data_IF_012120620114
#
_entry.id   IF_012120620114
#
_cell.length_a   1.000
_cell.length_b   1.000
_cell.length_c   1.000
_cell.angle_alpha   90.00
_cell.angle_beta   90.00
_cell.angle_gamma   90.00
#
_symmetry.space_group_name_H-M   'P 1'
#
loop_
_entity.id
_entity.type
_entity.pdbx_description
1 polymer ?
#
# COMPACT_ATOMS: atom_id res chain seq x y z
N UNK A 1 -2.29 -16.77 -11.12
CA UNK A 1 -1.70 -16.98 -10.15
C UNK A 1 -2.96 -17.58 -9.01
N UNK A 2 -2.99 -18.56 -8.88
CA UNK A 2 -4.17 -19.96 -7.76
C UNK A 2 -3.58 -19.13 -6.11
N UNK A 3 -4.50 -18.58 -5.55
CA UNK A 3 -4.17 -17.96 -4.14
C UNK A 3 -4.81 -19.02 -3.59
N UNK A 4 -4.01 -19.83 -3.08
CA UNK A 4 -4.07 -20.97 -2.11
C UNK A 4 -5.37 -21.11 -1.47
N UNK A 5 -6.76 -21.43 -1.39
CA UNK A 5 -7.73 -21.20 -0.17
C UNK A 5 -7.69 -21.75 1.06
N UNK A 6 -6.54 -21.59 1.82
CA UNK A 6 -6.77 -22.36 2.84
C UNK A 6 -5.77 -21.76 4.35
N UNK A 7 -6.41 -22.11 5.21
CA UNK A 7 -6.09 -21.45 6.68
C UNK A 7 -4.94 -21.09 6.70
N UNK A 8 -3.81 -20.94 6.16
CA UNK A 8 -2.30 -20.88 6.02
C UNK A 8 -2.13 -19.46 5.05
N UNK A 9 -3.32 -19.16 3.94
CA UNK A 9 -3.23 -17.90 3.02
C UNK A 9 -3.57 -16.98 4.15
N UNK A 10 -4.15 -16.93 4.82
CA UNK A 10 -4.78 -15.49 5.26
C UNK A 10 -3.65 -15.25 6.73
N UNK A 11 -2.74 -15.66 7.36
CA UNK A 11 -1.74 -16.19 7.89
C UNK A 11 -0.81 -15.16 6.92
N UNK A 12 -0.26 -16.01 5.86
CA UNK A 12 0.58 -15.33 5.06
C UNK A 12 0.65 -13.69 4.51
N UNK A 13 -1.14 -13.52 3.80
CA UNK A 13 -0.94 -12.41 3.69
C UNK A 13 -1.26 -11.26 4.80
N UNK A 14 -1.58 -11.47 6.19
CA UNK A 14 -1.48 -10.98 7.33
C UNK A 14 0.09 -10.61 7.53
N UNK A 15 1.23 -11.28 6.94
CA UNK A 15 2.50 -11.36 7.36
C UNK A 15 2.96 -10.39 6.46
N UNK A 16 2.77 -10.90 5.17
CA UNK A 16 2.87 -9.61 3.95
C UNK A 16 2.24 -8.38 4.47
N UNK A 17 1.66 -7.78 4.90
CA UNK A 17 0.67 -6.64 5.18
C UNK A 17 1.95 -6.18 6.95
N UNK A 18 1.99 -7.06 8.02
CA UNK A 18 2.72 -6.96 8.62
C UNK A 18 4.09 -6.16 8.44
N UNK A 19 4.90 -7.30 7.11
CA UNK A 19 6.39 -6.43 6.71
C UNK A 19 6.18 -5.25 6.05
N UNK A 20 5.54 -5.05 4.54
CA UNK A 20 5.01 -3.64 4.14
C UNK A 20 4.97 -2.37 5.03
N UNK A 21 4.25 -2.89 5.92
CA UNK A 21 4.37 -1.90 6.84
C UNK A 21 5.53 -1.49 7.70
N UNK A 22 6.49 -2.46 8.18
CA UNK A 22 7.40 -2.20 8.71
C UNK A 22 8.43 -1.37 7.72
N UNK A 23 8.66 -1.97 6.22
CA UNK A 23 9.05 -1.49 5.29
C UNK A 23 8.72 0.13 4.89
N UNK A 24 7.55 0.84 4.67
CA UNK A 24 7.30 1.87 5.09
C UNK A 24 7.86 2.65 6.19
N UNK A 25 7.68 1.94 7.52
CA UNK A 25 7.91 3.03 8.46
C UNK A 25 9.63 3.00 8.59
N UNK A 26 10.13 2.29 8.14
CA UNK A 26 11.70 2.06 7.63
C UNK A 26 12.37 2.95 6.76
N UNK A 27 12.00 3.12 6.12
CA UNK A 27 12.03 4.34 4.64
C UNK A 27 11.42 5.84 5.31
N UNK A 28 10.67 5.93 5.82
CA UNK A 28 10.07 7.53 6.87
C UNK A 28 11.55 7.94 7.82
N UNK A 29 12.56 6.94 7.91
CA UNK A 29 13.22 7.34 9.17
C UNK A 29 14.84 7.57 8.48
N UNK A 30 15.20 8.97 9.17
CA UNK A 30 16.46 9.36 8.23
C UNK A 30 15.81 10.08 7.06
N UNK A 31 17.29 10.01 5.88
CA UNK A 31 17.24 10.65 4.60
C UNK A 31 15.86 10.11 3.65
N UNK A 32 14.82 10.58 3.39
CA UNK A 32 14.03 9.35 2.84
C UNK A 32 14.37 9.58 1.00
N UNK A 33 14.32 8.63 0.90
CA UNK A 33 13.95 8.81 -0.74
C UNK A 33 12.83 8.32 -1.12
N UNK A 34 12.38 9.56 -2.01
CA UNK A 34 10.61 9.60 -2.41
C UNK A 34 10.29 8.30 -3.45
N UNK A 35 11.12 7.75 -4.11
CA UNK A 35 10.63 7.22 -4.84
C UNK A 35 10.69 5.66 -4.47
N UNK A 36 11.65 5.42 -3.72
CA UNK A 36 11.24 3.93 -2.60
C UNK A 36 10.66 4.17 -2.05
N UNK A 37 10.07 5.03 -1.18
CA UNK A 37 9.02 5.20 -0.47
C UNK A 37 7.74 4.81 -0.79
N UNK A 38 7.43 5.48 -2.08
CA UNK A 38 6.56 5.68 -3.21
C UNK A 38 6.60 3.94 -3.00
N UNK A 39 7.41 3.25 -3.84
CA UNK A 39 7.14 2.18 -4.38
C UNK A 39 6.82 1.06 -3.11
N UNK A 40 7.12 1.23 -1.79
CA UNK A 40 6.66 0.48 -0.02
C UNK A 40 5.54 0.90 -0.51
N UNK A 41 5.06 2.33 -0.17
CA UNK A 41 3.41 2.34 0.05
C UNK A 41 2.13 1.49 -1.16
N UNK A 42 2.76 1.52 -2.25
CA UNK A 42 2.00 0.62 -3.40
C UNK A 42 1.96 -0.64 -2.84
N UNK A 43 3.07 -1.47 -2.37
CA UNK A 43 3.17 -2.76 -2.18
C UNK A 43 2.33 -2.99 -0.90
N UNK A 44 2.12 -2.01 0.17
CA UNK A 44 1.51 -1.84 1.35
C UNK A 44 0.06 -1.93 0.96
N UNK A 45 -0.39 -0.98 0.16
CA UNK A 45 -1.60 -0.97 -0.66
C UNK A 45 -2.13 -2.68 -1.19
N UNK A 46 -1.69 -3.01 -2.05
CA UNK A 46 -1.37 -4.25 -2.76
C UNK A 46 -1.27 -5.64 -1.73
N UNK A 47 -0.73 -5.62 -0.76
CA UNK A 47 -1.23 -6.28 0.61
C UNK A 47 -2.41 -5.95 1.28
N UNK A 48 -2.75 -5.27 1.57
CA UNK A 48 -4.04 -5.12 2.76
C UNK A 48 -5.09 -5.28 1.67
N UNK A 49 -5.21 -4.99 0.17
CA UNK A 49 -6.04 -5.37 -0.99
C UNK A 49 -6.35 -6.93 -1.08
N UNK A 50 -5.24 -7.25 -0.89
CA UNK A 50 -4.84 -9.15 -0.94
C UNK A 50 -5.67 -9.65 0.11
N UNK A 51 -5.04 -8.92 1.40
CA UNK A 51 -5.85 -9.72 2.59
C UNK A 51 -7.33 -9.42 2.63
N UNK A 52 -7.22 -8.00 2.44
CA UNK A 52 -9.07 -7.67 2.43
C UNK A 52 -9.68 -8.81 1.82
N UNK A 53 -8.99 -8.83 0.61
CA UNK A 53 -10.05 -10.28 -0.51
C UNK A 53 -10.19 -11.16 -0.06
N UNK A 54 -9.03 -11.69 0.94
CA UNK A 54 -9.21 -12.87 1.44
C UNK A 54 -9.86 -13.46 2.36
N UNK A 55 -10.37 -11.87 3.34
CA UNK A 55 -11.34 -12.26 4.16
C UNK A 55 -12.78 -11.84 3.42
N UNK A 56 -12.80 -11.14 2.38
CA UNK A 56 -14.35 -11.34 2.01
C UNK A 56 -14.64 -12.37 1.22
N UNK A 57 -13.48 -13.53 0.55
CA UNK A 57 -14.01 -14.64 -0.08
C UNK A 57 -14.62 -15.56 0.75
N UNK A 58 -13.67 -15.82 2.33
CA UNK A 58 -14.72 -16.59 3.99
C UNK A 58 -15.55 -15.52 4.21
N UNK A 59 -16.18 -14.81 3.65
CA UNK A 59 -17.09 -13.89 4.57
C UNK A 59 -16.97 -13.41 6.13
N UNK A 60 -15.49 -12.99 6.23
CA UNK A 60 -14.91 -12.74 7.38
C UNK A 60 -14.95 -11.44 7.13
N UNK A 61 -15.71 -10.37 8.52
CA UNK A 61 -15.88 -8.78 8.54
C UNK A 61 -13.98 -8.78 8.33
N UNK A 62 -13.77 -7.14 7.23
CA UNK A 62 -13.20 -6.29 6.92
C UNK A 62 -12.77 -5.70 8.34
N UNK A 63 -11.70 -5.99 9.41
CA UNK A 63 -11.36 -4.72 10.55
C UNK A 63 -11.57 -3.49 10.25
N UNK A 64 -11.88 -2.50 11.07
CA UNK A 64 -12.20 -1.33 10.97
C UNK A 64 -10.63 -0.67 10.53
N UNK A 65 -9.69 -0.76 11.23
CA UNK A 65 -8.25 -0.43 11.12
C UNK A 65 -7.69 -0.71 9.89
N UNK A 66 -8.05 -1.72 8.97
CA UNK A 66 -7.86 -2.09 8.12
C UNK A 66 -8.62 -1.21 6.69
N UNK A 67 -9.99 -1.04 7.26
CA UNK A 67 -10.91 -0.33 6.39
C UNK A 67 -10.34 1.32 5.92
N UNK A 68 -9.92 1.67 7.33
CA UNK A 68 -9.43 3.19 7.32
C UNK A 68 -8.18 2.98 6.38
N UNK A 69 -7.14 2.48 6.80
CA UNK A 69 -5.70 2.00 6.45
C UNK A 69 -6.07 2.57 4.63
N UNK A 70 -7.08 1.17 4.32
CA UNK A 70 -7.03 1.43 2.68
C UNK A 70 -7.89 2.00 1.89
N UNK A 71 -9.12 2.91 2.95
CA UNK A 71 -9.47 4.12 2.45
C UNK A 71 -8.18 5.52 2.44
N UNK A 72 -7.46 5.33 2.86
CA UNK A 72 -6.41 5.97 3.34
C UNK A 72 -5.55 6.19 2.26
N UNK A 73 -4.96 4.85 1.70
CA UNK A 73 -3.97 4.77 0.43
C UNK A 73 -4.53 4.70 -0.76
N UNK A 74 -5.64 4.38 -0.79
CA UNK A 74 -6.10 4.13 -1.87
C UNK A 74 -6.55 6.06 -2.18
N UNK A 75 -6.87 6.75 -1.51
CA UNK A 75 -7.18 8.47 -1.46
C UNK A 75 -5.65 8.88 -2.47
N UNK A 76 -4.68 8.44 -1.69
CA UNK A 76 -3.12 8.89 -1.75
C UNK A 76 -2.73 8.85 -3.12
N UNK A 77 -2.75 6.92 -3.53
CA UNK A 77 -2.43 6.78 -5.06
C UNK A 77 -3.43 7.32 -6.09
N UNK A 78 -4.72 7.82 -5.72
CA UNK A 78 -5.93 8.25 -6.70
C UNK A 78 -5.56 9.86 -6.88
N UNK A 79 -5.16 10.09 -6.26
CA UNK A 79 -4.90 11.95 -5.99
C UNK A 79 -3.83 11.89 -6.94
N UNK A 80 -2.43 10.98 -6.86
CA UNK A 80 -1.37 10.88 -7.76
C UNK A 80 -1.63 10.22 -9.12
N UNK A 81 -2.43 9.62 -9.25
CA UNK A 81 -2.80 9.31 -10.70
C UNK A 81 -3.47 10.21 -11.76
N UNK A 82 -4.70 11.05 -11.00
CA UNK A 82 -4.77 12.58 -10.99
C UNK A 82 -4.29 13.55 -11.17
N UNK A 83 -2.94 13.66 -10.48
CA UNK A 83 -1.63 14.59 -10.83
C UNK A 83 -1.06 14.21 -11.65
N UNK A 84 -0.82 13.92 -12.70
CA UNK A 84 0.09 14.18 -14.07
C UNK A 84 1.60 14.75 -13.10
N UNK A 85 2.27 14.33 -13.06
CA UNK A 85 3.41 15.08 -12.28
C UNK A 85 3.90 16.33 -13.39
N UNK A 86 3.58 17.70 -12.66
CA UNK A 86 4.06 19.18 -13.32
C UNK A 86 5.09 19.20 -12.95
N UNK A 87 6.52 18.77 -13.59
CA UNK A 87 7.69 18.97 -13.47
C UNK A 87 7.96 20.44 -13.57
N UNK A 88 7.49 21.02 -12.71
CA UNK A 88 8.67 22.49 -12.15
C UNK A 88 9.15 22.71 -12.94
N UNK A 89 9.82 22.64 -14.30
CA UNK A 89 11.10 23.25 -14.73
C UNK A 89 11.41 24.45 -14.11
N UNK A 90 12.09 24.86 -13.24
CA UNK A 90 12.52 26.22 -13.18
C UNK A 90 13.96 26.13 -14.19
N UNK A 91 13.11 26.67 -15.17
CA UNK A 91 14.11 27.59 -16.16
C UNK A 91 14.29 28.90 -15.56
N UNK A 92 15.26 29.65 -14.80
CA UNK A 92 15.96 29.94 -14.77
C UNK A 92 16.22 30.95 -16.02
N UNK A 93 15.38 31.72 -16.29
CA UNK A 93 15.74 33.13 -17.52
C UNK A 93 17.24 33.49 -17.42
N UNK A 94 17.86 34.16 -18.11
CA UNK A 94 19.22 34.82 -18.45
C UNK A 94 18.72 36.05 -17.93
#
# INVERSE_FOLDING_TARGET
>A
MTVSSGPLALVVLMSEVRDARRSVRALRVGKVDPDLLLRARELLLLAMENYAAELVSRRLPIPPTLRDDLRLQRDIHSRREASPQVRYTHTKGD
#
